data_IF_588906628269
#
_entry.id   IF_588906628269
#
_cell.length_a   1.000
_cell.length_b   1.000
_cell.length_c   1.000
_cell.angle_alpha   90.00
_cell.angle_beta   90.00
_cell.angle_gamma   90.00
#
_symmetry.space_group_name_H-M   'P 1'
#
loop_
_entity.id
_entity.type
_entity.pdbx_description
1 polymer ?
#
# COMPACT_ATOMS: atom_id res chain seq x y z
N UNK A 1 62.49 -1.03 -21.70
CA UNK A 1 61.94 0.02 -22.08
C UNK A 1 60.21 0.25 -21.71
N UNK A 2 60.06 0.81 -20.15
CA UNK A 2 58.98 1.02 -19.62
C UNK A 2 58.15 2.27 -20.11
N UNK A 3 57.29 2.47 -20.85
CA UNK A 3 56.69 3.60 -21.49
C UNK A 3 55.72 4.48 -20.56
N UNK A 4 56.35 5.16 -19.90
CA UNK A 4 55.21 5.68 -18.79
C UNK A 4 54.22 6.19 -19.78
N UNK A 5 52.60 6.17 -19.20
CA UNK A 5 51.70 6.57 -19.67
C UNK A 5 51.63 8.10 -19.07
N UNK A 6 51.66 9.11 -19.31
CA UNK A 6 51.54 10.66 -19.44
C UNK A 6 50.37 10.87 -19.19
N UNK A 7 49.68 10.50 -18.16
CA UNK A 7 48.29 10.56 -17.57
C UNK A 7 47.63 12.08 -18.12
N UNK A 8 46.62 12.30 -19.08
CA UNK A 8 46.33 14.10 -19.33
C UNK A 8 45.33 13.98 -18.05
N UNK A 9 46.71 15.44 -17.07
CA UNK A 9 45.99 15.63 -16.29
C UNK A 9 45.01 16.88 -16.86
N UNK A 10 43.64 17.13 -17.01
CA UNK A 10 42.60 17.72 -17.35
C UNK A 10 42.16 18.28 -15.85
N UNK A 11 42.88 19.25 -15.84
CA UNK A 11 42.30 20.03 -14.42
C UNK A 11 41.10 20.40 -14.49
N UNK A 12 40.04 20.13 -13.68
CA UNK A 12 38.59 19.93 -13.58
C UNK A 12 38.12 21.79 -13.93
N UNK A 13 37.75 21.97 -14.80
CA UNK A 13 37.23 22.98 -14.76
C UNK A 13 36.09 23.44 -13.66
N UNK A 14 36.39 24.55 -13.08
CA UNK A 14 35.20 24.75 -11.72
C UNK A 14 33.77 25.17 -12.10
N UNK A 15 32.85 23.99 -11.78
CA UNK A 15 31.49 24.03 -12.25
C UNK A 15 30.44 25.50 -12.36
N UNK A 16 30.66 26.11 -13.72
CA UNK A 16 30.16 27.31 -14.08
C UNK A 16 28.63 27.08 -12.96
N UNK A 17 28.97 28.42 -12.03
CA UNK A 17 27.79 28.86 -11.38
C UNK A 17 26.73 28.84 -11.37
N UNK A 18 26.05 27.90 -12.85
CA UNK A 18 24.27 27.98 -12.78
C UNK A 18 23.58 27.09 -12.01
N UNK A 19 24.69 26.34 -10.88
CA UNK A 19 24.03 24.96 -9.84
C UNK A 19 23.00 25.90 -8.85
N UNK A 20 22.79 26.96 -8.76
CA UNK A 20 21.84 27.67 -8.42
C UNK A 20 20.71 27.46 -8.32
N UNK A 21 20.13 26.93 -9.56
CA UNK A 21 18.61 26.03 -10.07
C UNK A 21 18.43 25.12 -9.58
N UNK A 22 18.76 24.96 -7.93
CA UNK A 22 17.95 24.36 -6.91
C UNK A 22 16.45 24.56 -6.39
N UNK A 23 15.41 23.96 -7.59
CA UNK A 23 13.91 24.58 -7.19
C UNK A 23 13.41 23.66 -8.04
N UNK A 24 11.75 23.30 -7.19
CA UNK A 24 10.83 23.22 -7.92
C UNK A 24 10.69 23.98 -9.31
N UNK A 25 10.72 23.19 -10.25
CA UNK A 25 10.60 24.03 -11.85
C UNK A 25 8.68 24.39 -11.60
N UNK A 26 8.41 25.70 -11.67
CA UNK A 26 7.41 25.96 -11.52
C UNK A 26 5.90 25.25 -12.61
N UNK A 27 4.94 24.43 -12.40
CA UNK A 27 4.17 23.73 -13.48
C UNK A 27 3.80 25.36 -14.56
N UNK A 28 3.52 25.11 -15.11
CA UNK A 28 3.05 26.21 -16.46
C UNK A 28 1.23 25.99 -16.12
N UNK A 29 0.81 27.30 -16.36
CA UNK A 29 -0.58 27.27 -15.23
C UNK A 29 -1.55 26.59 -15.93
N UNK A 30 -1.38 26.49 -17.67
CA UNK A 30 -2.20 25.35 -17.80
C UNK A 30 -2.05 23.56 -17.77
N UNK A 31 -0.86 23.47 -17.17
CA UNK A 31 -0.48 22.16 -16.93
C UNK A 31 -1.14 21.85 -15.16
N UNK A 32 -0.86 22.98 -14.54
CA UNK A 32 -1.59 23.06 -13.00
C UNK A 32 -3.08 23.03 -13.16
N UNK A 33 -3.51 23.96 -14.14
CA UNK A 33 -5.01 23.83 -14.34
C UNK A 33 -5.53 22.45 -14.51
N UNK A 34 -5.26 21.83 -15.96
CA UNK A 34 -5.44 20.42 -16.02
C UNK A 34 -5.18 19.51 -15.44
N UNK A 35 -4.28 19.31 -14.29
CA UNK A 35 -3.90 18.61 -13.04
C UNK A 35 -5.12 18.76 -12.07
N UNK A 36 -5.38 19.70 -12.01
CA UNK A 36 -6.65 19.56 -10.76
C UNK A 36 -7.76 19.71 -11.54
N UNK A 37 -7.99 19.70 -12.61
CA UNK A 37 -8.93 19.33 -13.37
C UNK A 37 -9.07 17.62 -13.47
N UNK A 38 -8.04 17.16 -13.72
CA UNK A 38 -8.02 16.06 -14.24
C UNK A 38 -8.57 14.77 -12.40
N UNK A 39 -7.49 15.51 -11.61
CA UNK A 39 -7.82 15.08 -10.59
C UNK A 39 -9.27 14.90 -9.78
N UNK A 40 -10.05 15.88 -9.71
CA UNK A 40 -11.62 16.41 -9.31
C UNK A 40 -12.08 15.64 -10.53
N UNK A 41 -12.42 15.63 -11.79
CA UNK A 41 -12.51 14.81 -12.85
C UNK A 41 -12.71 13.51 -12.32
N UNK A 42 -11.38 12.92 -12.07
CA UNK A 42 -11.18 10.88 -11.54
C UNK A 42 -12.21 10.79 -10.00
N UNK A 43 -11.74 11.72 -9.16
CA UNK A 43 -12.18 11.44 -7.75
C UNK A 43 -13.91 11.50 -7.96
N UNK A 44 -14.64 12.48 -8.94
CA UNK A 44 -15.84 12.47 -9.19
C UNK A 44 -16.14 11.41 -9.75
N UNK A 45 -15.72 10.90 -10.69
CA UNK A 45 -16.12 9.85 -11.65
C UNK A 45 -15.62 8.38 -10.58
N UNK A 46 -15.05 8.07 -10.28
CA UNK A 46 -14.48 7.14 -9.10
C UNK A 46 -15.92 6.96 -8.13
N UNK A 47 -16.23 8.59 -7.56
CA UNK A 47 -16.85 8.45 -6.47
C UNK A 47 -18.85 8.21 -7.26
N UNK A 48 -18.72 8.37 -8.17
CA UNK A 48 -20.21 8.53 -9.24
C UNK A 48 -20.35 6.49 -9.95
N UNK A 49 -19.58 6.11 -10.04
CA UNK A 49 -18.78 4.74 -10.55
C UNK A 49 -17.67 4.24 -9.93
N UNK A 50 -18.19 3.48 -8.62
CA UNK A 50 -17.45 2.64 -8.06
C UNK A 50 -16.52 1.36 -8.49
N UNK A 51 -16.66 0.80 -9.87
CA UNK A 51 -16.26 0.20 -10.69
C UNK A 51 -14.92 0.85 -11.37
N UNK A 52 -14.75 2.23 -11.37
CA UNK A 52 -14.14 2.73 -12.34
C UNK A 52 -12.86 2.81 -11.13
N UNK A 53 -12.68 2.52 -9.64
CA UNK A 53 -11.14 2.57 -8.97
C UNK A 53 -10.36 1.59 -9.37
N UNK A 54 -10.42 0.58 -10.09
CA UNK A 54 -9.17 -0.15 -10.30
C UNK A 54 -8.19 0.33 -11.19
N UNK A 55 -8.95 0.90 -12.00
CA UNK A 55 -8.54 2.05 -13.14
C UNK A 55 -7.45 3.03 -12.65
N UNK A 56 -8.45 3.57 -11.64
CA UNK A 56 -8.39 5.19 -11.62
C UNK A 56 -7.81 5.43 -10.47
N UNK A 57 -7.48 4.16 -9.39
CA UNK A 57 -7.34 4.77 -7.79
C UNK A 57 -5.64 4.20 -7.43
N UNK A 58 -6.29 2.58 -7.93
CA UNK A 58 -5.07 1.68 -7.80
C UNK A 58 -3.81 1.76 -8.14
N UNK A 59 -3.43 2.37 -9.51
CA UNK A 59 -2.27 2.37 -9.95
C UNK A 59 -1.50 3.29 -8.40
N UNK A 60 -2.72 4.72 -8.37
CA UNK A 60 -1.48 5.63 -7.03
C UNK A 60 -1.71 4.91 -6.11
N UNK A 61 -2.70 4.21 -5.37
CA UNK A 61 -2.52 3.35 -4.02
C UNK A 61 -1.17 2.56 -4.31
N UNK A 62 -1.34 1.76 -5.16
CA UNK A 62 -0.37 0.20 -5.27
C UNK A 62 1.24 0.09 -6.21
N UNK A 63 1.05 1.36 -7.11
CA UNK A 63 2.18 1.15 -8.08
C UNK A 63 2.92 2.56 -8.23
N UNK A 64 2.51 3.54 -8.42
CA UNK A 64 2.79 4.93 -9.52
C UNK A 64 3.94 5.53 -8.35
N UNK A 65 3.47 6.42 -7.15
CA UNK A 65 4.49 6.84 -5.89
C UNK A 65 5.29 6.08 -5.90
N UNK A 66 5.79 5.18 -5.60
CA UNK A 66 6.65 3.54 -5.10
C UNK A 66 7.71 3.66 -6.39
N UNK A 67 7.23 3.46 -7.53
CA UNK A 67 8.08 3.45 -8.44
C UNK A 67 8.35 4.63 -9.38
N UNK A 68 7.94 6.03 -9.13
CA UNK A 68 8.58 7.20 -9.05
C UNK A 68 9.68 7.63 -8.19
N UNK A 69 9.42 7.43 -6.57
CA UNK A 69 10.45 7.10 -5.80
C UNK A 69 11.36 6.34 -6.18
N UNK A 70 11.42 4.98 -6.80
CA UNK A 70 12.25 3.95 -6.68
C UNK A 70 13.10 5.01 -7.64
N UNK A 71 12.86 5.08 -8.90
CA UNK A 71 13.81 5.67 -10.63
C UNK A 71 14.47 6.75 -9.38
N UNK A 72 13.86 7.59 -8.58
CA UNK A 72 14.53 8.59 -8.16
C UNK A 72 16.02 8.26 -7.65
N UNK A 73 15.78 7.52 -6.31
CA UNK A 73 16.57 7.20 -4.89
C UNK A 73 17.24 6.13 -5.76
N UNK A 74 17.11 5.05 -6.50
CA UNK A 74 18.05 4.06 -7.20
C UNK A 74 17.55 4.01 -8.54
N UNK A 75 18.06 4.88 -9.71
CA UNK A 75 18.25 5.23 -11.19
C UNK A 75 18.73 3.66 -11.85
N UNK A 76 19.72 3.22 -11.26
CA UNK A 76 20.50 2.06 -11.43
C UNK A 76 20.12 0.61 -11.03
N UNK A 77 19.16 0.64 -10.45
CA UNK A 77 18.08 -0.69 -10.37
C UNK A 77 17.24 -1.02 -11.86
N UNK A 78 17.62 -2.49 -12.40
CA UNK A 78 17.06 -2.81 -13.03
C UNK A 78 15.48 -2.83 -13.19
N UNK A 79 14.94 -2.97 -14.01
CA UNK A 79 13.14 -2.18 -14.89
C UNK A 79 12.44 -3.49 -14.07
N UNK A 80 12.52 -5.05 -13.71
CA UNK A 80 12.04 -5.77 -12.57
C UNK A 80 12.10 -5.27 -10.86
N UNK A 81 13.13 -4.74 -10.81
CA UNK A 81 13.68 -4.11 -9.19
C UNK A 81 12.72 -2.95 -8.91
N UNK A 82 12.82 -1.78 -9.72
CA UNK A 82 12.33 -1.03 -9.66
C UNK A 82 10.48 -1.83 -9.81
N UNK A 83 10.15 -2.12 -10.35
CA UNK A 83 8.54 -2.90 -10.75
C UNK A 83 8.23 -3.64 -8.50
N UNK A 84 9.28 -4.37 -8.93
CA UNK A 84 8.99 -4.95 -7.13
C UNK A 84 8.94 -4.12 -6.13
N UNK A 85 10.23 -3.20 -5.93
CA UNK A 85 10.17 -2.10 -4.96
C UNK A 85 9.63 -0.74 -5.06
N UNK A 86 8.80 -0.77 -6.27
CA UNK A 86 8.04 0.45 -6.12
C UNK A 86 6.80 -0.13 -5.79
N UNK A 87 6.13 -1.13 -6.45
CA UNK A 87 5.13 -1.53 -5.59
C UNK A 87 5.23 -1.42 -3.92
N UNK A 88 6.02 -2.25 -3.24
CA UNK A 88 6.57 -2.39 -2.38
C UNK A 88 6.22 -1.21 -0.99
N UNK A 89 6.89 -0.04 -2.10
CA UNK A 89 6.98 1.22 -1.24
C UNK A 89 5.43 2.15 -2.07
N UNK A 90 4.89 1.74 -2.93
CA UNK A 90 3.50 2.25 -3.24
C UNK A 90 2.56 1.72 -2.07
N UNK A 91 2.66 0.71 -1.69
CA UNK A 91 1.56 -0.11 -0.73
C UNK A 91 1.89 0.53 0.71
N UNK A 92 3.48 0.54 1.10
CA UNK A 92 3.46 1.12 2.41
C UNK A 92 3.00 2.56 2.52
N UNK A 93 3.43 3.46 1.58
CA UNK A 93 2.99 4.47 1.95
C UNK A 93 1.74 5.41 1.70
N UNK A 94 0.87 3.98 0.49
CA UNK A 94 -0.89 4.61 0.54
C UNK A 94 -0.93 3.74 1.84
N UNK A 95 -0.48 2.78 2.36
CA UNK A 95 -1.29 2.41 3.63
C UNK A 95 -1.38 3.16 4.92
N UNK A 96 -0.18 4.21 5.02
CA UNK A 96 0.28 4.86 6.11
C UNK A 96 0.01 6.00 5.65
N UNK A 97 -0.70 6.40 4.78
CA UNK A 97 -1.58 7.71 4.28
C UNK A 97 -2.62 7.67 4.49
N UNK A 98 -3.55 6.57 4.07
CA UNK A 98 -4.54 6.23 4.35
C UNK A 98 -5.13 6.11 5.70
N UNK A 99 -4.21 5.49 6.66
CA UNK A 99 -4.22 5.51 8.07
C UNK A 99 -4.09 7.28 8.83
N UNK A 100 -3.42 7.81 8.58
CA UNK A 100 -3.63 8.97 8.74
C UNK A 100 -4.53 9.88 8.46
N UNK A 101 -5.03 9.87 6.34
CA UNK A 101 -6.28 10.38 6.97
C UNK A 101 -7.71 10.11 7.96
N UNK A 102 -7.96 8.16 7.86
CA UNK A 102 -8.67 7.73 8.09
C UNK A 102 -9.23 8.14 10.02
N UNK A 103 -7.75 8.44 10.50
CA UNK A 103 -8.53 9.21 11.92
C UNK A 103 -8.66 10.24 11.90
N UNK A 104 -8.74 11.04 10.72
CA UNK A 104 -9.74 12.63 11.06
C UNK A 104 -11.27 12.41 10.88
N UNK A 105 -11.67 11.11 10.53
CA UNK A 105 -13.30 10.79 10.44
C UNK A 105 -12.99 9.71 10.54
N UNK A 106 -13.31 8.53 9.47
CA UNK A 106 -13.33 7.40 9.92
C UNK A 106 -12.65 6.37 8.61
N UNK A 107 -12.39 5.06 8.79
CA UNK A 107 -11.91 4.28 7.48
C UNK A 107 -13.03 4.30 6.69
N UNK A 108 -12.90 4.96 5.55
CA UNK A 108 -14.02 4.77 4.13
C UNK A 108 -13.55 5.56 3.09
N UNK A 109 -14.46 5.63 1.70
CA UNK A 109 -14.42 5.92 0.29
C UNK A 109 -13.47 7.04 0.77
N UNK A 110 -14.27 8.30 1.41
CA UNK A 110 -13.20 9.53 1.51
C UNK A 110 -11.85 9.36 2.05
N UNK A 111 -11.36 8.43 2.97
CA UNK A 111 -10.14 8.90 3.56
C UNK A 111 -9.28 8.15 1.96
N UNK A 112 -9.93 6.89 1.35
CA UNK A 112 -9.09 6.44 0.25
C UNK A 112 -9.22 7.15 -0.71
N UNK A 113 -10.23 7.97 -1.04
CA UNK A 113 -10.15 8.93 -2.51
C UNK A 113 -9.29 10.26 -2.10
N UNK A 114 -9.51 10.82 -0.88
CA UNK A 114 -8.64 12.08 -0.22
C UNK A 114 -6.76 11.38 -0.35
N UNK A 115 -6.47 10.14 0.30
CA UNK A 115 -5.21 9.51 0.06
C UNK A 115 -5.03 9.72 -1.48
N UNK A 116 -5.16 8.92 -2.31
CA UNK A 116 -5.10 8.77 -3.79
C UNK A 116 -5.12 10.20 -4.26
N UNK A 117 -5.63 11.11 -4.02
CA UNK A 117 -5.50 12.41 -4.11
C UNK A 117 -4.27 13.13 -4.13
N UNK A 118 -4.17 13.12 -2.30
CA UNK A 118 -2.74 13.43 -1.86
C UNK A 118 -1.67 12.91 -2.66
N UNK A 119 -1.46 11.26 -2.78
CA UNK A 119 -0.57 10.82 -3.60
C UNK A 119 -0.16 11.12 -4.99
N UNK A 120 -1.52 11.58 -5.96
CA UNK A 120 -1.14 12.24 -7.12
C UNK A 120 -0.08 13.28 -7.08
N UNK A 121 -0.82 13.94 -6.03
CA UNK A 121 -0.11 15.68 -5.88
C UNK A 121 1.56 15.48 -5.46
N UNK A 122 1.43 14.54 -4.72
CA UNK A 122 2.85 13.92 -3.90
C UNK A 122 3.91 13.66 -4.66
N UNK A 123 3.26 12.75 -5.65
CA UNK A 123 4.18 11.88 -6.84
C UNK A 123 4.26 13.03 -7.83
N UNK A 124 3.73 13.81 -8.32
CA UNK A 124 3.66 15.36 -9.41
C UNK A 124 5.14 16.30 -8.65
N UNK A 125 4.90 16.40 -7.42
CA UNK A 125 5.84 17.02 -7.02
C UNK A 125 7.43 16.93 -6.99
N UNK A 126 7.09 15.24 -6.19
CA UNK A 126 8.09 14.77 -6.14
C UNK A 126 8.75 14.25 -7.77
N UNK A 127 8.00 14.04 -8.83
CA UNK A 127 8.67 13.88 -9.68
C UNK A 127 9.44 15.53 -10.70
N UNK A 128 9.18 16.81 -9.55
CA UNK A 128 9.57 17.72 -10.68
C UNK A 128 10.85 18.38 -9.78
N UNK A 129 10.46 17.79 -8.57
CA UNK A 129 12.02 18.35 -7.36
C UNK A 129 13.34 17.91 -7.97
N UNK A 130 13.73 19.53 -7.98
CA UNK A 130 15.70 19.59 -8.52
C UNK A 130 16.30 18.81 -7.17
N UNK A 131 16.24 18.08 -6.71
CA UNK A 131 16.89 17.91 -5.54
C UNK A 131 18.45 16.96 -5.85
N UNK A 132 19.82 17.45 -5.40
CA UNK A 132 20.90 16.80 -5.62
C UNK A 132 21.52 15.30 -5.29
N UNK A 133 20.20 14.80 -4.34
CA UNK A 133 20.10 13.59 -4.02
C UNK A 133 19.31 12.21 -5.31
N UNK A 134 18.35 13.20 -5.44
CA UNK A 134 17.59 12.56 -6.31
C UNK A 134 17.99 12.72 -8.38
N UNK A 135 17.88 11.50 -8.80
CA UNK A 135 18.17 11.16 -10.41
C UNK A 135 17.30 12.19 -11.22
N UNK A 136 17.47 12.57 -11.90
CA UNK A 136 16.60 13.44 -12.83
C UNK A 136 15.68 12.23 -13.09
N UNK A 137 14.40 12.16 -13.61
CA UNK A 137 13.33 11.57 -14.06
C UNK A 137 13.07 11.84 -15.71
N UNK A 138 14.38 10.83 -16.48
CA UNK A 138 14.02 11.27 -18.12
C UNK A 138 11.94 10.73 -18.33
N UNK A 139 11.46 11.43 -18.56
CA UNK A 139 9.89 11.37 -19.08
C UNK A 139 10.01 11.23 -20.47
N UNK A 140 9.87 10.11 -21.04
CA UNK A 140 9.70 10.22 -22.61
C UNK A 140 8.45 11.06 -22.86
N UNK A 141 8.80 11.59 -24.17
CA UNK A 141 7.69 12.26 -24.91
C UNK A 141 6.49 11.41 -25.31
N UNK A 142 4.88 11.68 -24.77
CA UNK A 142 3.68 10.97 -25.63
C UNK A 142 4.31 9.77 -26.44
N UNK A 143 4.88 10.55 -27.55
CA UNK A 143 4.34 9.95 -28.62
C UNK A 143 5.58 8.58 -28.99
N UNK A 144 6.62 8.45 -28.30
CA UNK A 144 7.59 7.58 -27.96
C UNK A 144 7.30 6.40 -27.12
N UNK A 145 6.24 6.90 -26.06
CA UNK A 145 5.64 5.75 -24.59
C UNK A 145 5.60 4.41 -25.77
N UNK A 146 4.98 4.38 -26.65
CA UNK A 146 4.12 2.86 -27.31
C UNK A 146 5.61 2.01 -27.14
N UNK A 147 6.38 2.87 -28.52
CA UNK A 147 7.78 2.12 -28.43
C UNK A 147 8.49 2.16 -27.13
N UNK A 148 8.75 2.66 -26.18
CA UNK A 148 9.23 2.38 -25.26
C UNK A 148 9.10 1.12 -24.28
N UNK A 149 7.69 1.05 -24.14
CA UNK A 149 6.80 0.46 -23.46
C UNK A 149 7.26 -0.96 -24.24
N UNK A 150 7.29 -1.24 -25.77
CA UNK A 150 7.51 -2.41 -26.49
C UNK A 150 9.10 -2.24 -26.21
N UNK A 151 9.96 -2.05 -26.29
CA UNK A 151 11.29 -2.47 -26.55
C UNK A 151 11.51 -2.55 -24.66
N UNK A 152 11.35 -1.92 -23.85
CA UNK A 152 11.52 -2.56 -22.37
C UNK A 152 10.59 -4.22 -22.23
N UNK A 153 9.28 -4.40 -22.77
CA UNK A 153 8.95 -5.54 -22.78
C UNK A 153 9.68 -6.52 -23.03
N UNK A 154 10.33 -6.52 -24.36
CA UNK A 154 11.03 -7.33 -25.27
C UNK A 154 12.20 -7.45 -24.58
N UNK A 155 12.95 -6.87 -23.85
CA UNK A 155 14.37 -6.56 -23.21
C UNK A 155 14.42 -7.57 -21.85
N UNK A 156 13.03 -7.37 -21.13
CA UNK A 156 12.95 -7.82 -19.73
C UNK A 156 11.95 -9.21 -19.98
N UNK A 157 11.37 -9.81 -21.33
CA UNK A 157 10.69 -10.56 -21.24
C UNK A 157 11.19 -11.70 -20.52
N UNK A 158 11.53 -12.08 -20.38
CA UNK A 158 11.86 -13.78 -19.23
C UNK A 158 11.24 -13.54 -17.99
N UNK A 159 11.72 -12.32 -17.37
CA UNK A 159 11.75 -11.54 -15.90
C UNK A 159 10.12 -11.41 -16.09
N UNK A 160 9.17 -10.83 -17.27
CA UNK A 160 7.82 -10.71 -17.02
C UNK A 160 7.35 -12.01 -17.07
N UNK A 161 7.56 -13.23 -17.56
CA UNK A 161 6.86 -14.08 -17.99
C UNK A 161 7.25 -14.79 -16.51
N UNK A 162 8.29 -14.84 -15.84
CA UNK A 162 8.35 -15.52 -14.78
C UNK A 162 7.27 -15.07 -13.45
N UNK A 163 7.92 -13.44 -13.42
CA UNK A 163 6.53 -12.79 -12.95
C UNK A 163 5.21 -12.79 -12.95
N UNK A 164 5.13 -12.94 -14.31
CA UNK A 164 3.48 -13.61 -14.52
C UNK A 164 3.25 -15.23 -14.25
N UNK A 165 3.93 -15.97 -14.47
CA UNK A 165 3.85 -17.56 -14.11
C UNK A 165 3.43 -17.51 -12.45
N UNK A 166 4.79 -16.30 -11.75
CA UNK A 166 4.36 -16.91 -10.04
C UNK A 166 3.28 -16.02 -9.73
N UNK A 167 2.70 -14.93 -10.28
CA UNK A 167 1.53 -14.38 -10.09
C UNK A 167 0.20 -15.15 -10.09
N UNK A 168 0.35 -15.95 -11.25
CA UNK A 168 -0.88 -16.80 -11.55
C UNK A 168 -0.76 -18.28 -10.48
N UNK A 169 0.24 -18.63 -10.02
CA UNK A 169 0.52 -19.60 -9.28
C UNK A 169 0.00 -19.00 -7.71
N UNK A 170 0.29 -18.24 -7.63
CA UNK A 170 0.29 -17.40 -6.06
C UNK A 170 -1.81 -16.94 -6.19
N UNK A 171 -2.06 -16.37 -7.25
CA UNK A 171 -3.49 -16.32 -7.76
C UNK A 171 -4.14 -17.35 -7.33
N UNK A 172 -3.80 -18.38 -8.23
CA UNK A 172 -4.71 -19.73 -8.04
C UNK A 172 -4.78 -20.40 -6.80
N UNK A 173 -3.48 -20.13 -6.07
CA UNK A 173 -3.52 -20.71 -4.81
C UNK A 173 -4.04 -19.58 -3.91
N UNK A 174 -4.26 -18.58 -3.94
CA UNK A 174 -5.33 -17.36 -3.17
C UNK A 174 -7.01 -18.24 -3.48
N UNK A 175 -7.16 -17.96 -4.77
CA UNK A 175 -8.48 -18.04 -5.12
C UNK A 175 -9.06 -19.28 -4.87
N UNK A 176 -8.36 -20.47 -5.06
CA UNK A 176 -9.07 -21.83 -4.71
C UNK A 176 -8.90 -22.51 -2.63
N UNK A 177 -8.25 -21.55 -2.16
CA UNK A 177 -8.27 -21.32 -0.42
C UNK A 177 -8.95 -19.97 0.10
N UNK A 178 -9.09 -18.79 -0.81
CA UNK A 178 -9.89 -17.81 -0.28
C UNK A 178 -11.22 -17.85 0.31
N UNK A 179 -11.84 -18.72 -1.09
CA UNK A 179 -12.99 -18.65 -1.41
C UNK A 179 -13.41 -20.41 -1.89
N UNK A 180 -14.51 -21.00 -0.49
CA UNK A 180 -14.62 -22.19 -1.18
C UNK A 180 -16.42 -21.87 -0.73
N UNK A 181 -17.30 -22.85 -1.87
CA UNK A 181 -18.92 -22.86 -2.13
C UNK A 181 -18.70 -23.79 -0.72
N UNK A 182 -19.78 -23.79 -0.02
CA UNK A 182 -20.45 -24.62 0.90
C UNK A 182 -22.13 -24.92 0.51
N UNK A 183 -22.76 -25.63 1.05
CA UNK A 183 -24.85 -25.63 1.23
C UNK A 183 -24.82 -24.06 1.70
N UNK A 184 -24.11 -23.78 2.23
CA UNK A 184 -25.17 -22.59 3.45
C UNK A 184 -24.79 -21.47 2.26
N UNK A 185 -23.56 -21.37 1.43
CA UNK A 185 -22.96 -20.10 0.41
C UNK A 185 -21.47 -20.17 0.07
N UNK A 186 -21.04 -18.80 0.49
CA UNK A 186 -19.58 -19.06 0.43
C UNK A 186 -18.63 -18.44 1.53
N UNK A 187 -18.05 -19.64 2.01
CA UNK A 187 -17.12 -19.19 3.41
C UNK A 187 -15.67 -19.10 3.13
N UNK A 188 -14.75 -17.85 3.91
CA UNK A 188 -13.61 -18.02 3.70
C UNK A 188 -12.45 -18.99 4.60
N UNK A 189 -12.35 -20.10 3.30
CA UNK A 189 -11.32 -20.83 4.45
C UNK A 189 -9.92 -21.22 4.47
N UNK A 190 -9.09 -19.70 4.65
CA UNK A 190 -7.76 -20.04 4.47
C UNK A 190 -6.94 -19.44 5.86
N UNK A 191 -6.39 -19.96 6.17
CA UNK A 191 -5.55 -20.06 7.88
C UNK A 191 -5.04 -18.60 7.87
N UNK A 192 -4.45 -17.57 6.64
CA UNK A 192 -3.50 -16.81 7.38
C UNK A 192 -4.56 -15.11 6.24
N UNK A 193 -5.79 -15.35 5.58
CA UNK A 193 -6.00 -14.62 4.90
C UNK A 193 -7.79 -14.06 5.25
N UNK A 194 -8.19 -15.45 5.77
CA UNK A 194 -9.71 -14.86 6.02
C UNK A 194 -9.96 -14.28 8.04
N UNK A 195 -8.42 -14.11 8.48
CA UNK A 195 -8.46 -12.75 9.55
C UNK A 195 -8.37 -11.31 8.85
N UNK A 196 -7.83 -11.00 7.42
CA UNK A 196 -7.95 -9.75 6.81
C UNK A 196 -9.23 -9.15 6.63
N UNK A 197 -10.34 -9.95 6.24
CA UNK A 197 -11.58 -9.66 6.23
C UNK A 197 -11.96 -9.03 7.63
N UNK A 198 -11.72 -10.56 8.59
CA UNK A 198 -12.07 -10.32 10.03
C UNK A 198 -12.11 -9.02 10.60
N UNK A 199 -10.38 -8.66 10.61
CA UNK A 199 -9.50 -7.76 11.04
C UNK A 199 -10.20 -6.19 10.84
N UNK A 200 -10.51 -6.04 9.13
CA UNK A 200 -11.25 -4.99 8.95
C UNK A 200 -12.59 -5.05 9.27
N UNK A 201 -13.10 -5.80 8.99
CA UNK A 201 -14.70 -5.88 9.81
C UNK A 201 -14.67 -5.63 11.93
N UNK A 202 -13.42 -6.03 12.15
CA UNK A 202 -13.47 -5.71 14.01
C UNK A 202 -13.04 -3.94 13.85
N UNK A 203 -12.27 -3.97 13.08
CA UNK A 203 -11.28 -2.45 12.96
C UNK A 203 -12.90 -1.45 12.53
N UNK A 204 -13.30 -1.59 11.70
CA UNK A 204 -14.83 -1.21 11.09
C UNK A 204 -15.30 -0.75 12.83
N UNK A 205 -16.10 -1.89 13.16
CA UNK A 205 -16.67 -2.55 14.42
C UNK A 205 -15.97 -1.44 15.47
N UNK A 206 -15.10 -1.31 15.79
CA UNK A 206 -14.41 -0.40 16.73
C UNK A 206 -14.32 1.22 16.09
N UNK A 207 -14.32 1.57 15.36
CA UNK A 207 -14.09 2.35 14.96
C UNK A 207 -15.76 3.47 15.07
N UNK A 208 -16.51 2.84 15.11
CA UNK A 208 -18.00 3.06 14.73
C UNK A 208 -18.87 2.77 16.34
N UNK A 209 -17.88 2.22 17.56
CA UNK A 209 -17.63 2.42 18.82
C UNK A 209 -18.20 1.30 19.36
N UNK A 210 -18.37 -0.06 18.90
CA UNK A 210 -19.07 -1.44 19.34
C UNK A 210 -17.85 -2.13 20.33
N UNK A 211 -18.28 -2.32 21.99
CA UNK A 211 -17.08 -2.73 22.49
C UNK A 211 -18.13 -4.33 23.09
N UNK A 212 -17.71 -5.06 23.15
CA UNK A 212 -16.96 -5.83 22.12
C UNK A 212 -17.24 -6.10 20.52
N UNK A 213 -16.27 -5.99 19.76
CA UNK A 213 -16.39 -5.81 18.25
C UNK A 213 -17.19 -6.54 18.14
N UNK A 214 -18.52 -6.04 17.07
CA UNK A 214 -19.76 -6.98 16.45
C UNK A 214 -19.06 -7.40 15.01
N UNK A 215 -18.90 -8.89 14.47
CA UNK A 215 -18.48 -9.26 13.34
C UNK A 215 -19.55 -10.41 12.69
N UNK A 216 -19.62 -10.02 11.28
CA UNK A 216 -20.72 -10.51 11.09
C UNK A 216 -20.52 -11.63 10.23
N UNK A 217 -20.19 -12.73 10.61
CA UNK A 217 -20.56 -14.11 11.12
C UNK A 217 -21.33 -14.81 11.52
N UNK A 218 -21.95 -14.22 12.37
CA UNK A 218 -23.38 -14.74 12.90
C UNK A 218 -23.85 -13.68 13.56
N UNK A 219 -25.37 -12.78 13.39
CA UNK A 219 -25.99 -12.35 13.86
C UNK A 219 -26.71 -12.87 15.53
N UNK A 220 -26.17 -12.37 16.55
CA UNK A 220 -26.66 -12.72 17.78
C UNK A 220 -25.41 -13.83 18.61
N UNK A 221 -24.42 -13.67 18.45
CA UNK A 221 -23.79 -14.89 19.10
C UNK A 221 -22.27 -14.02 19.98
N UNK A 222 -22.18 -14.14 20.88
CA UNK A 222 -20.55 -13.10 21.32
C UNK A 222 -19.52 -14.36 20.92
N UNK A 223 -19.09 -13.21 20.02
CA UNK A 223 -17.43 -14.48 19.47
C UNK A 223 -16.52 -14.38 20.58
N UNK A 224 -15.56 -15.84 21.07
CA UNK A 224 -14.98 -15.98 22.11
C UNK A 224 -14.02 -15.84 20.60
N UNK A 225 -13.25 -14.50 20.09
CA UNK A 225 -12.11 -14.45 19.28
C UNK A 225 -10.90 -14.73 19.62
N UNK A 226 -9.95 -15.41 19.52
CA UNK A 226 -8.89 -16.05 20.09
C UNK A 226 -7.63 -15.06 20.45
N UNK A 227 -7.82 -13.21 19.37
CA UNK A 227 -7.03 -12.47 19.88
C UNK A 227 -7.14 -11.90 20.80
N UNK A 228 -8.36 -11.82 21.64
CA UNK A 228 -8.56 -11.41 22.97
C UNK A 228 -8.21 -12.18 23.42
N UNK A 229 -7.99 -13.61 23.85
CA UNK A 229 -7.15 -14.32 24.29
C UNK A 229 -5.74 -13.99 25.15
N UNK A 230 -4.76 -13.35 24.21
CA UNK A 230 -3.43 -12.82 24.38
C UNK A 230 -3.48 -11.68 25.06
N UNK A 231 -4.79 -10.39 25.21
CA UNK A 231 -5.08 -9.06 25.85
C UNK A 231 -5.39 -9.34 27.10
N UNK A 232 -5.68 -10.63 27.58
CA UNK A 232 -6.30 -11.01 28.92
C UNK A 232 -5.68 -12.34 29.68
N UNK A 233 -4.54 -12.22 29.47
CA UNK A 233 -3.81 -13.22 29.91
C UNK A 233 -3.03 -11.93 31.38
N UNK A 234 -3.95 -11.25 32.05
CA UNK A 234 -4.22 -10.63 33.67
C UNK A 234 -5.44 -10.52 33.62
N UNK A 235 -6.20 -11.59 33.69
CA UNK A 235 -7.27 -11.97 34.79
C UNK A 235 -6.74 -12.02 36.07
N UNK A 236 -6.88 -11.47 37.17
CA UNK A 236 -6.03 -11.97 38.43
C UNK A 236 -7.18 -13.02 38.53
N UNK A 237 -6.88 -14.25 38.76
CA UNK A 237 -7.15 -15.24 39.28
C UNK A 237 -7.68 -15.27 40.44
N UNK A 238 -9.09 -15.34 41.21
CA UNK A 238 -9.41 -14.64 42.35
C UNK A 238 -8.73 -16.39 42.95
N UNK A 239 -8.05 -15.68 44.24
CA UNK A 239 -7.35 -16.45 45.12
C UNK A 239 -8.17 -17.24 45.94
N UNK A 240 -8.43 -18.92 45.80
CA UNK A 240 -9.07 -19.25 46.53
C UNK A 240 -9.33 -19.07 48.04
N UNK A 241 -10.21 -18.35 48.66
CA UNK A 241 -10.47 -18.25 50.07
C UNK A 241 -11.14 -19.78 50.45
N UNK A 242 -9.97 -20.33 50.70
CA UNK A 242 -9.71 -21.53 52.12
C UNK A 242 -10.98 -20.77 52.88
N UNK A 243 -12.09 -20.51 52.79
CA UNK A 243 -13.05 -21.03 54.62
C UNK A 243 -14.00 -22.54 54.37
N UNK A 244 -13.40 -23.46 54.77
CA UNK A 244 -14.00 -24.62 55.02
C UNK A 244 -15.42 -23.93 56.26
N UNK A 245 -16.66 -23.84 55.82
CA UNK A 245 -17.30 -23.78 56.93
C UNK A 245 -18.13 -25.60 57.12
N UNK A 246 -17.77 -25.74 58.46
CA UNK A 246 -18.05 -27.18 58.26
C UNK A 246 -19.53 -27.33 58.39
N UNK A 247 -20.29 -28.26 57.34
CA UNK A 247 -21.51 -28.70 57.79
C UNK A 247 -21.78 -29.82 58.70
N UNK A 248 -22.17 -29.07 60.18
CA UNK A 248 -22.52 -29.83 61.03
C UNK A 248 -23.94 -30.03 60.91
N UNK A 249 -24.67 -31.51 61.15
CA UNK A 249 -26.27 -31.60 61.79
C UNK A 249 -26.45 -31.78 60.17
N UNK A 250 -26.81 -32.91 59.75
CA UNK A 250 -28.20 -33.58 58.84
C UNK A 250 -28.74 -34.68 59.97
N UNK A 251 -29.92 -34.55 60.09
CA UNK A 251 -30.61 -35.72 61.17
C UNK A 251 -31.03 -36.60 59.67
N UNK A 252 -30.87 -37.73 60.59
CA UNK A 252 -31.48 -39.34 59.65
C UNK A 252 -33.18 -39.02 60.24
N UNK A 253 -33.77 -39.15 58.61
CA UNK A 253 -35.00 -40.52 58.89
C UNK A 253 -34.12 -41.47 57.55
#
# INVERSE_FOLDING_TARGET
MRSFVEADRTDPTPPSGNDAQRGVEPLSSDSLIALVLGLIAGLALTWSVPWLAPILVWPWLFAVPGWVLVRRVAPGLPVPGVVGVGIVASVYLSAHLVDLVARADTFGRVAVLLSAGGLVLATVIIARLHHPWLAPLDVPPARSVPAAIRAYLRQDLPAWIIAAATSLVVFGVLASNVWRETPDGFVSGGWNWSDFLVHVAIGNSIVHGNFPPQVPYVAGEPLSYHWFADSTARSPRPRPTSRSSRCSSCPAP
#
